data_IF_953478838621
#
_entry.id   IF_953478838621
#
_cell.length_a   1.000
_cell.length_b   1.000
_cell.length_c   1.000
_cell.angle_alpha   90.00
_cell.angle_beta   90.00
_cell.angle_gamma   90.00
#
_symmetry.space_group_name_H-M   'P 1'
#
loop_
_entity.id
_entity.type
_entity.pdbx_description
1 polymer ?
#
# COMPACT_ATOMS: atom_id res chain seq x y z
N UNK A 1 4.57 -4.78 6.30
CA UNK A 1 3.53 -4.47 6.00
C UNK A 1 2.74 -4.55 7.63
N UNK A 2 3.30 -5.58 7.89
CA UNK A 2 2.41 -5.97 10.03
C UNK A 2 2.98 -4.90 10.81
N UNK A 3 3.68 -4.49 11.26
CA UNK A 3 4.01 -2.87 11.43
C UNK A 3 3.48 -2.12 11.58
N UNK A 4 3.04 -1.49 10.30
CA UNK A 4 1.63 -0.07 9.96
C UNK A 4 0.97 -0.35 9.88
N UNK A 5 0.48 0.89 10.54
CA UNK A 5 -1.50 1.23 10.70
C UNK A 5 -2.39 0.97 9.54
N UNK A 6 -1.73 1.50 8.53
CA UNK A 6 -2.26 1.41 7.34
C UNK A 6 -1.69 1.42 6.44
N UNK A 7 -1.32 0.86 5.01
CA UNK A 7 -1.00 1.38 3.67
C UNK A 7 -1.37 2.06 2.64
N UNK A 8 -0.50 2.62 1.65
CA UNK A 8 -0.77 3.31 0.89
C UNK A 8 0.37 3.03 -0.48
N UNK A 9 -0.39 2.90 -1.52
CA UNK A 9 0.74 2.54 -2.68
C UNK A 9 0.35 3.29 -3.84
N UNK A 10 1.54 3.80 -4.21
CA UNK A 10 1.42 4.78 -6.22
C UNK A 10 0.86 3.87 -7.15
N UNK A 11 0.85 2.19 -6.83
CA UNK A 11 0.77 1.62 -8.07
C UNK A 11 -0.15 0.36 -7.52
N UNK A 12 -1.00 -0.29 -8.13
CA UNK A 12 -1.89 -1.85 -8.19
C UNK A 12 -3.23 -1.42 -7.69
N UNK A 13 -3.99 -2.02 -8.10
CA UNK A 13 -5.37 -2.15 -8.19
C UNK A 13 -6.05 -3.14 -6.75
N UNK A 14 -7.22 -3.10 -6.88
CA UNK A 14 -8.04 -3.60 -5.54
C UNK A 14 -7.10 -5.50 -5.55
N UNK A 15 -6.90 -6.25 -6.50
CA UNK A 15 -6.08 -7.24 -6.55
C UNK A 15 -4.80 -7.62 -6.30
N UNK A 16 -4.49 -6.30 -6.24
CA UNK A 16 -2.51 -6.26 -5.92
C UNK A 16 -2.08 -7.23 -4.59
N UNK A 17 -0.82 -7.27 -4.34
CA UNK A 17 -0.46 -8.11 -3.51
C UNK A 17 -0.76 -7.01 -2.40
N UNK A 18 -0.38 -5.88 -2.16
CA UNK A 18 -0.67 -4.65 -0.67
C UNK A 18 -1.87 -4.50 -0.33
N UNK A 19 -3.12 -4.90 -1.48
CA UNK A 19 -4.61 -4.61 -1.33
C UNK A 19 -4.95 -6.20 -0.41
N UNK A 20 -4.39 -7.19 -0.97
CA UNK A 20 -4.98 -8.86 -0.88
C UNK A 20 -4.16 -8.99 0.25
N UNK A 21 -3.12 -8.83 1.20
CA UNK A 21 -2.11 -8.47 2.26
C UNK A 21 -3.00 -8.01 3.24
N UNK A 22 -3.55 -6.79 2.72
CA UNK A 22 -3.83 -5.97 4.00
C UNK A 22 -5.22 -6.83 4.15
N UNK A 23 -6.15 -6.76 3.48
CA UNK A 23 -7.49 -7.39 3.99
C UNK A 23 -6.97 -8.79 4.71
N UNK A 24 -6.42 -9.53 4.35
CA UNK A 24 -5.74 -11.00 5.45
C UNK A 24 -5.52 -10.29 6.43
N UNK A 25 -5.41 -9.08 7.05
CA UNK A 25 -4.43 -8.73 8.24
C UNK A 25 -5.76 -7.82 9.09
N UNK A 26 -6.80 -7.50 7.90
CA UNK A 26 -7.58 -6.55 8.82
C UNK A 26 -7.12 -5.07 8.83
N UNK A 27 -5.94 -5.04 7.69
CA UNK A 27 -5.47 -3.36 7.94
C UNK A 27 -6.18 -2.45 6.89
N UNK A 28 -6.35 -1.26 6.92
CA UNK A 28 -6.68 -0.02 6.12
C UNK A 28 -5.88 -0.07 4.90
N UNK A 29 -6.14 -0.32 3.46
CA UNK A 29 -4.91 -0.33 2.36
C UNK A 29 -6.01 0.75 1.27
N UNK A 30 -4.99 1.73 1.05
CA UNK A 30 -5.18 2.89 0.09
C UNK A 30 -4.06 2.28 -1.01
N UNK A 31 -4.73 1.82 -2.12
CA UNK A 31 -3.84 0.83 -3.42
C UNK A 31 -4.10 1.78 -4.67
N UNK A 32 -2.88 2.08 -4.88
CA UNK A 32 -3.09 2.41 -6.90
C UNK A 32 -2.92 4.32 -6.82
N UNK A 33 -2.54 4.69 -5.71
CA UNK A 33 -2.88 5.93 -6.04
C UNK A 33 -1.84 6.60 -6.88
N UNK A 34 -2.40 6.79 -7.71
CA UNK A 34 -1.27 7.22 -9.19
C UNK A 34 -0.25 8.91 -9.24
N UNK A 35 -1.29 9.48 -8.21
CA UNK A 35 -0.28 10.97 -7.82
C UNK A 35 0.31 11.36 -6.96
N UNK A 36 0.75 10.21 -6.47
CA UNK A 36 1.89 10.36 -5.19
C UNK A 36 3.04 10.02 -6.07
N UNK A 37 4.18 10.13 -5.46
CA UNK A 37 5.62 9.97 -5.94
C UNK A 37 6.37 9.84 -4.86
N UNK A 38 6.49 8.74 -4.69
CA UNK A 38 7.51 7.86 -3.63
C UNK A 38 9.14 8.56 -3.82
N UNK A 39 9.66 9.01 -2.83
CA UNK A 39 10.92 9.57 -2.89
C UNK A 39 12.10 8.63 -2.31
N UNK A 40 12.57 7.96 -2.81
CA UNK A 40 12.92 6.87 -2.30
C UNK A 40 14.56 7.12 -2.35
N UNK A 41 15.23 8.49 -2.18
CA UNK A 41 16.84 8.88 -2.41
C UNK A 41 17.18 8.86 -1.33
N UNK A 42 16.52 8.71 0.19
CA UNK A 42 16.98 8.88 1.26
C UNK A 42 16.66 7.81 2.19
N UNK A 43 17.37 5.99 1.93
CA UNK A 43 16.85 5.18 2.42
C UNK A 43 18.03 4.67 3.33
#
# INVERSE_FOLDING_TARGET
>A
MHSAVGILTARGGMTSHAAVVARGWGKCCVSGCSDIQVNDHEK
#
